data_IF_436166025908
#
_entry.id   IF_436166025908
#
_cell.length_a   1.000
_cell.length_b   1.000
_cell.length_c   1.000
_cell.angle_alpha   90.00
_cell.angle_beta   90.00
_cell.angle_gamma   90.00
#
_symmetry.space_group_name_H-M   'P 1'
#
loop_
_entity.id
_entity.type
_entity.pdbx_description
1 polymer ?
#
# COMPACT_ATOMS: atom_id res chain seq x y z
N UNK A 1 27.42 -17.52 -15.86
CA UNK A 1 26.18 -17.04 -14.56
C UNK A 1 25.52 -16.38 -15.34
N UNK A 2 24.03 -16.66 -15.41
CA UNK A 2 23.15 -16.87 -16.32
C UNK A 2 22.45 -15.39 -15.14
N UNK A 3 22.19 -14.22 -16.29
CA UNK A 3 21.74 -13.19 -14.97
C UNK A 3 20.18 -13.30 -14.54
N UNK A 4 20.21 -13.49 -13.84
CA UNK A 4 18.83 -13.74 -13.12
C UNK A 4 17.73 -12.77 -13.51
N UNK A 5 17.08 -13.19 -14.67
CA UNK A 5 15.65 -11.99 -15.04
C UNK A 5 14.56 -12.35 -14.06
N UNK A 6 15.11 -11.24 -13.26
CA UNK A 6 13.32 -10.99 -11.73
C UNK A 6 12.43 -10.69 -13.15
N UNK A 7 12.38 -9.88 -13.74
CA UNK A 7 11.08 -9.88 -14.48
C UNK A 7 10.17 -10.80 -14.96
N UNK A 8 11.28 -11.58 -15.79
CA UNK A 8 10.30 -13.16 -15.94
C UNK A 8 10.21 -14.09 -14.99
N UNK A 9 11.22 -14.08 -13.61
CA UNK A 9 10.00 -15.25 -12.90
C UNK A 9 9.61 -14.19 -12.04
N UNK A 10 9.10 -12.86 -11.46
CA UNK A 10 8.02 -12.71 -11.36
C UNK A 10 6.89 -12.97 -12.05
N UNK A 11 6.82 -12.51 -14.11
CA UNK A 11 5.78 -12.44 -14.81
C UNK A 11 4.99 -14.22 -14.71
N UNK A 12 6.11 -15.31 -14.81
CA UNK A 12 6.12 -16.55 -14.59
C UNK A 12 5.17 -16.95 -12.78
N UNK A 13 5.68 -16.43 -11.77
CA UNK A 13 4.94 -16.94 -10.41
C UNK A 13 3.81 -15.90 -10.58
N UNK A 14 3.19 -14.58 -11.03
CA UNK A 14 2.03 -13.74 -10.81
C UNK A 14 1.10 -14.43 -12.31
N UNK A 15 1.18 -15.00 -13.54
CA UNK A 15 0.91 -15.09 -14.39
C UNK A 15 0.78 -13.64 -15.42
N UNK A 16 1.84 -13.05 -15.03
CA UNK A 16 1.72 -11.54 -15.75
C UNK A 16 0.86 -10.38 -14.65
N UNK A 17 0.55 -10.62 -13.75
CA UNK A 17 -0.07 -9.83 -12.47
C UNK A 17 1.04 -9.67 -11.61
N UNK A 18 1.31 -8.16 -11.67
CA UNK A 18 2.26 -7.79 -10.36
C UNK A 18 1.21 -6.67 -9.48
N UNK A 19 1.24 -7.22 -8.61
CA UNK A 19 0.40 -6.64 -7.40
C UNK A 19 1.38 -6.17 -5.63
N UNK A 20 1.55 -4.83 -6.18
CA UNK A 20 2.35 -4.27 -5.15
C UNK A 20 1.54 -3.60 -4.06
N UNK A 21 1.88 -4.19 -3.14
CA UNK A 21 1.81 -3.91 -1.65
C UNK A 21 2.83 -3.01 -1.32
N UNK A 22 1.93 -1.57 -0.73
CA UNK A 22 2.84 -0.24 -0.35
C UNK A 22 2.59 -0.49 1.05
N UNK A 23 3.22 -0.54 1.99
CA UNK A 23 3.53 -0.96 3.13
C UNK A 23 4.42 -0.14 4.53
N UNK A 24 4.27 -0.45 5.78
CA UNK A 24 5.02 0.67 6.34
C UNK A 24 4.43 1.23 7.63
N UNK A 25 4.96 1.86 8.36
CA UNK A 25 3.96 3.18 9.32
C UNK A 25 3.00 3.78 8.74
N UNK A 26 2.33 4.01 9.41
CA UNK A 26 1.44 5.13 9.43
C UNK A 26 2.00 6.03 8.79
N UNK A 27 1.51 7.08 8.42
CA UNK A 27 1.95 8.56 7.59
C UNK A 27 3.57 8.76 6.91
N UNK A 28 4.03 7.52 6.81
CA UNK A 28 5.18 7.43 5.74
C UNK A 28 4.75 7.96 4.72
N UNK A 29 4.26 8.51 4.21
CA UNK A 29 3.89 9.01 2.49
C UNK A 29 3.33 8.01 1.53
N UNK A 30 2.73 6.42 2.02
CA UNK A 30 2.55 5.23 0.95
C UNK A 30 1.38 5.70 0.09
N UNK A 31 0.07 6.69 0.41
CA UNK A 31 -0.25 7.14 -0.74
C UNK A 31 0.18 8.30 -1.68
N UNK A 32 1.26 8.85 -1.26
CA UNK A 32 1.63 9.81 -2.17
C UNK A 32 2.74 9.06 -2.87
N UNK A 33 3.63 8.06 -2.36
CA UNK A 33 4.27 7.01 -3.47
C UNK A 33 2.82 6.20 -4.27
N UNK A 34 2.01 5.67 -4.00
CA UNK A 34 1.15 5.22 -4.66
C UNK A 34 0.79 6.12 -6.11
N UNK A 35 0.77 7.69 -5.86
CA UNK A 35 -0.18 8.37 -6.56
C UNK A 35 0.90 9.24 -7.60
N UNK A 36 2.50 9.29 -7.38
CA UNK A 36 3.79 9.44 -7.79
C UNK A 36 4.09 8.40 -8.33
N UNK A 37 4.01 6.88 -8.18
CA UNK A 37 4.29 5.42 -9.15
C UNK A 37 3.19 5.73 -10.35
N UNK A 38 2.11 5.77 -9.96
CA UNK A 38 0.89 5.67 -10.95
C UNK A 38 1.25 6.83 -12.25
N UNK A 39 0.92 8.15 -11.32
CA UNK A 39 1.26 9.22 -12.78
C UNK A 39 3.03 8.78 -13.68
N UNK A 40 3.52 8.37 -12.89
CA UNK A 40 5.02 8.58 -13.57
C UNK A 40 5.31 6.74 -14.59
N UNK A 41 4.91 5.50 -13.84
CA UNK A 41 5.20 4.82 -14.39
C UNK A 41 4.35 3.72 -15.44
N UNK A 42 3.01 4.01 -14.85
CA UNK A 42 1.62 3.36 -15.06
C UNK A 42 0.71 3.98 -16.16
N UNK A 43 0.27 5.56 -15.71
CA UNK A 43 -0.33 5.78 -16.45
C UNK A 43 -0.25 6.40 -17.97
N UNK A 44 1.38 6.89 -18.25
CA UNK A 44 1.75 6.59 -19.61
C UNK A 44 1.80 5.73 -20.14
N UNK A 45 1.90 4.71 -19.95
CA UNK A 45 2.15 3.32 -20.42
C UNK A 45 0.76 2.67 -20.73
N UNK A 46 -0.28 3.17 -20.27
CA UNK A 46 -2.04 2.70 -20.69
C UNK A 46 -2.22 3.35 -22.01
N UNK A 47 -2.34 2.28 -23.11
CA UNK A 47 -2.63 2.47 -24.37
C UNK A 47 -4.47 2.92 -24.58
N UNK A 48 -5.23 2.35 -23.75
CA UNK A 48 -6.57 2.78 -23.55
C UNK A 48 -6.86 3.77 -22.68
N UNK A 49 -7.48 4.50 -23.63
CA UNK A 49 -7.94 6.56 -23.02
C UNK A 49 -8.77 5.70 -22.20
N UNK A 50 -9.91 5.38 -22.16
CA UNK A 50 -11.11 5.37 -21.01
C UNK A 50 -10.89 4.83 -19.97
N UNK A 51 -9.82 3.30 -19.56
CA UNK A 51 -8.93 2.50 -18.79
C UNK A 51 -8.06 3.64 -18.03
N UNK A 52 -7.43 4.80 -18.77
CA UNK A 52 -6.92 5.68 -17.98
C UNK A 52 -7.16 6.50 -17.47
N UNK A 53 -7.95 6.87 -17.94
CA UNK A 53 -9.16 8.29 -17.33
C UNK A 53 -9.42 7.40 -15.70
N UNK A 54 -10.32 6.60 -15.54
CA UNK A 54 -10.41 5.13 -15.25
C UNK A 54 -9.68 5.34 -13.67
N UNK A 55 -8.48 5.15 -13.78
CA UNK A 55 -7.33 4.69 -12.94
C UNK A 55 -6.68 6.02 -12.76
N UNK A 56 -7.07 7.20 -13.34
CA UNK A 56 -7.14 8.47 -13.00
C UNK A 56 -7.88 9.03 -11.42
N UNK A 57 -9.05 8.37 -12.20
CA UNK A 57 -10.12 8.60 -10.67
C UNK A 57 -9.74 8.39 -9.65
N UNK A 58 -9.47 6.69 -9.43
CA UNK A 58 -8.93 6.04 -8.02
C UNK A 58 -7.76 6.23 -7.72
N UNK A 59 -7.15 7.15 -8.10
CA UNK A 59 -5.94 7.35 -7.56
C UNK A 59 -6.52 8.45 -5.74
N UNK A 60 -5.60 7.73 -4.97
CA UNK A 60 -5.55 8.48 -3.90
C UNK A 60 -5.55 10.01 -3.70
N UNK A 61 -5.99 10.36 -2.78
CA UNK A 61 -6.52 12.15 -2.55
C UNK A 61 -5.31 12.41 -1.57
N UNK A 62 -4.48 13.24 -1.99
CA UNK A 62 -3.44 13.52 -1.05
C UNK A 62 -4.00 14.31 -0.04
N UNK A 63 -5.29 13.47 1.02
CA UNK A 63 -5.25 14.34 2.17
C UNK A 63 -4.38 14.95 3.16
N UNK A 64 -4.52 16.30 3.11
CA UNK A 64 -3.63 16.84 3.99
C UNK A 64 -4.14 16.93 5.52
N UNK A 65 -5.24 16.23 5.72
CA UNK A 65 -6.09 16.03 7.23
C UNK A 65 -5.14 15.19 8.03
N UNK A 66 -4.64 15.65 9.49
CA UNK A 66 -4.10 14.89 10.51
C UNK A 66 -5.20 13.52 10.64
N UNK A 67 -6.10 13.28 10.03
CA UNK A 67 -7.09 12.28 10.64
C UNK A 67 -6.91 10.98 9.68
N UNK A 68 -6.76 9.45 10.51
CA UNK A 68 -6.99 8.42 9.24
C UNK A 68 -8.66 8.30 8.99
N UNK A 69 -8.71 8.61 7.99
CA UNK A 69 -10.05 7.80 7.61
C UNK A 69 -10.80 6.66 7.53
N UNK A 70 -10.12 5.38 6.96
CA UNK A 70 -10.38 3.88 6.71
C UNK A 70 -8.77 2.85 7.38
N UNK A 71 -9.92 2.06 7.67
CA UNK A 71 -8.55 0.96 8.19
C UNK A 71 -8.66 -0.14 6.82
N UNK A 72 -9.47 0.02 5.84
CA UNK A 72 -9.06 -1.13 4.82
C UNK A 72 -8.31 -0.69 3.61
N UNK A 73 -7.52 -2.03 3.27
CA UNK A 73 -6.51 -1.31 2.04
C UNK A 73 -7.51 -0.85 1.03
N UNK A 74 -6.53 -0.37 0.13
CA UNK A 74 -7.56 -0.27 -1.13
C UNK A 74 -6.57 -0.42 -2.52
N UNK A 75 -7.13 -0.76 -3.47
CA UNK A 75 -6.58 -1.48 -4.72
C UNK A 75 -6.87 -0.14 -5.00
N UNK A 76 -5.66 0.03 -5.83
CA UNK A 76 -4.91 1.25 -6.83
C UNK A 76 -4.55 1.19 -8.18
N UNK A 77 -5.16 0.61 -9.61
CA UNK A 77 -6.75 1.12 -9.52
C UNK A 77 -7.18 -0.29 -9.23
N UNK A 78 -8.58 -0.27 -9.01
CA UNK A 78 -9.67 -0.74 -8.62
C UNK A 78 -9.18 -2.53 -9.29
N UNK A 79 -9.14 -2.24 -10.36
CA UNK A 79 -8.99 -3.14 -11.44
C UNK A 79 -7.51 -3.45 -11.88
N UNK A 80 -6.47 -4.41 -12.13
CA UNK A 80 -5.32 -4.10 -12.71
C UNK A 80 -5.48 -3.49 -14.36
N UNK A 81 -4.07 -2.85 -14.76
CA UNK A 81 -3.92 -2.03 -15.19
C UNK A 81 -3.10 -3.24 -16.55
N UNK A 82 -3.80 -3.07 -17.66
CA UNK A 82 -1.89 -3.34 -18.62
C UNK A 82 -1.26 -2.34 -19.01
N UNK A 83 0.38 -2.62 -18.70
CA UNK A 83 1.15 -1.76 -19.06
C UNK A 83 2.22 -2.06 -19.97
N UNK A 84 2.12 -1.44 -20.80
CA UNK A 84 3.37 -1.86 -22.04
C UNK A 84 4.62 -1.48 -21.60
N UNK A 85 5.89 -2.01 -21.84
CA UNK A 85 7.26 -1.10 -21.24
C UNK A 85 7.90 -1.10 -22.58
N UNK A 86 8.04 -1.93 -23.92
CA UNK A 86 7.88 -2.00 -25.10
C UNK A 86 7.47 -3.24 -25.70
N UNK A 87 7.53 -3.45 -27.06
CA UNK A 87 6.95 -4.07 -28.06
C UNK A 87 6.82 -5.04 -27.57
N UNK A 88 7.60 -5.91 -27.18
CA UNK A 88 7.40 -7.90 -26.61
C UNK A 88 7.09 -7.87 -24.93
N UNK A 89 7.20 -6.60 -24.10
CA UNK A 89 6.57 -6.76 -22.51
C UNK A 89 5.80 -6.49 -21.95
N UNK A 90 4.69 -6.91 -21.71
CA UNK A 90 3.54 -6.67 -20.94
C UNK A 90 2.74 -7.16 -19.69
N UNK A 91 2.35 -6.44 -19.06
CA UNK A 91 2.46 -6.77 -17.61
C UNK A 91 1.38 -6.01 -16.97
N UNK A 92 0.16 -6.70 -16.31
CA UNK A 92 -1.25 -6.23 -15.35
C UNK A 92 -0.54 -5.79 -14.28
N UNK A 93 -0.72 -4.56 -13.84
CA UNK A 93 0.04 -4.09 -12.72
C UNK A 93 -1.15 -3.53 -11.69
N UNK A 94 -1.45 -3.39 -10.46
CA UNK A 94 -2.04 -3.07 -9.46
C UNK A 94 -0.88 -2.50 -8.12
N UNK A 95 -1.14 -1.40 -7.55
CA UNK A 95 -0.60 -1.21 -6.33
C UNK A 95 -2.12 -1.30 -5.29
N UNK A 96 -1.69 -1.59 -4.15
CA UNK A 96 -2.51 -1.95 -2.77
C UNK A 96 -1.80 -0.90 -1.39
N UNK A 97 -2.80 -0.01 -1.32
CA UNK A 97 -2.48 0.75 0.31
C UNK A 97 -3.42 0.48 1.05
N UNK A 98 -2.31 0.59 2.16
CA UNK A 98 -2.87 0.41 3.49
C UNK A 98 -2.73 1.44 4.43
N UNK A 99 -3.40 1.42 6.08
CA UNK A 99 -3.13 2.01 6.69
C UNK A 99 -1.36 2.29 7.06
N UNK A 100 -0.69 0.91 7.56
CA UNK A 100 0.21 0.42 8.01
C UNK A 100 0.09 0.49 9.84
N UNK A 101 0.73 0.04 10.08
CA UNK A 101 1.13 0.13 11.57
C UNK A 101 0.98 1.12 12.24
N UNK A 102 0.42 1.61 13.55
CA UNK A 102 0.25 2.56 13.89
C UNK A 102 1.68 2.72 15.05
N UNK A 103 2.01 3.90 15.06
CA UNK A 103 3.33 4.58 15.89
C UNK A 103 2.22 5.46 17.34
N UNK A 104 3.28 5.76 18.52
CA UNK A 104 2.78 6.35 19.28
C UNK A 104 2.82 7.65 18.70
N UNK A 105 1.69 8.93 19.48
CA UNK A 105 1.63 10.21 19.04
C UNK A 105 0.91 10.60 17.70
N UNK A 106 0.35 9.42 17.07
CA UNK A 106 -0.31 9.76 15.98
C UNK A 106 -1.52 9.95 16.50
N UNK A 107 -2.20 11.01 15.68
CA UNK A 107 -3.68 11.40 15.83
C UNK A 107 -5.03 10.34 14.70
N UNK A 108 -6.01 10.60 15.66
CA UNK A 108 -7.46 9.61 15.07
C UNK A 108 -7.34 8.05 15.07
N UNK A 109 -6.99 7.92 16.33
CA UNK A 109 -7.39 6.11 16.28
C UNK A 109 -7.72 6.58 18.10
N UNK A 110 -7.95 7.42 18.52
CA UNK A 110 -8.68 7.59 19.79
C UNK A 110 -9.92 8.50 19.62
N UNK A 111 -11.18 8.41 19.88
CA UNK A 111 -12.11 9.32 20.04
C UNK A 111 -12.52 9.48 22.16
N UNK A 112 -12.30 10.59 22.50
CA UNK A 112 -13.36 11.12 23.67
C UNK A 112 -12.27 10.21 24.42
N UNK A 113 -10.71 10.03 24.39
CA UNK A 113 -10.08 9.32 24.99
C UNK A 113 -10.45 7.80 25.45
N UNK A 114 -11.22 7.36 24.61
CA UNK A 114 -10.99 5.87 24.10
C UNK A 114 -10.91 5.44 22.79
N UNK A 115 -10.31 4.30 22.70
CA UNK A 115 -10.25 3.88 21.58
C UNK A 115 -11.45 3.79 20.58
N UNK A 116 -11.21 4.27 19.62
CA UNK A 116 -12.16 4.46 18.37
C UNK A 116 -12.59 3.43 17.74
N UNK A 117 -13.58 2.68 17.36
CA UNK A 117 -14.37 1.58 17.05
C UNK A 117 -14.43 1.54 15.97
N UNK A 118 -14.08 0.65 15.21
CA UNK A 118 -15.12 0.35 14.06
C UNK A 118 -14.95 -0.90 13.10
N UNK A 119 -15.78 -0.53 11.83
CA UNK A 119 -16.23 -1.90 11.34
C UNK A 119 -15.61 -2.34 10.13
N UNK A 120 -14.65 -3.43 10.00
CA UNK A 120 -14.36 -4.06 8.88
C UNK A 120 -14.99 -5.23 8.32
N UNK A 121 -14.92 -5.66 6.74
CA UNK A 121 -15.35 -6.46 6.13
C UNK A 121 -15.24 -8.05 6.68
N UNK A 122 -13.49 -7.84 7.25
CA UNK A 122 -13.11 -9.02 7.35
C UNK A 122 -14.37 -9.65 9.16
N UNK A 123 -14.91 -8.84 9.86
CA UNK A 123 -14.98 -8.82 11.05
C UNK A 123 -16.61 -8.31 11.59
N UNK A 124 -17.21 -9.74 12.42
CA UNK A 124 -19.29 -9.48 12.48
C UNK A 124 -18.74 -8.68 12.99
N UNK A 125 -18.15 -8.17 14.31
CA UNK A 125 -18.11 -7.56 15.56
C UNK A 125 -17.10 -6.12 14.95
N UNK A 126 -17.12 -5.06 16.16
CA UNK A 126 -16.51 -3.65 15.97
C UNK A 126 -15.58 -3.79 16.81
N UNK A 127 -14.51 -3.49 16.19
CA UNK A 127 -13.02 -3.74 16.90
C UNK A 127 -11.83 -2.37 16.87
N UNK A 128 -11.45 -2.07 18.13
CA UNK A 128 -10.19 -0.76 18.05
C UNK A 128 -9.54 -0.76 16.81
N UNK A 129 -9.79 0.24 16.22
CA UNK A 129 -9.01 1.21 15.15
C UNK A 129 -7.65 0.67 14.80
N UNK A 130 -6.92 0.56 15.57
CA UNK A 130 -5.54 0.05 15.82
C UNK A 130 -5.28 -1.62 15.27
N UNK A 131 -6.19 -2.13 16.00
CA UNK A 131 -5.91 -3.80 15.29
C UNK A 131 -6.76 -3.34 14.00
N UNK A 132 -7.72 -2.74 13.82
CA UNK A 132 -8.49 -2.73 12.31
C UNK A 132 -7.35 -2.95 11.02
N UNK A 133 -6.49 -1.61 11.82
CA UNK A 133 -5.05 -1.04 10.57
C UNK A 133 -3.93 -2.00 10.50
N UNK A 134 -4.02 -3.10 11.51
CA UNK A 134 -3.01 -3.58 11.79
C UNK A 134 -3.55 -5.32 10.94
N UNK A 135 -4.79 -5.73 10.85
CA UNK A 135 -5.50 -6.77 10.08
C UNK A 135 -5.49 -6.58 8.98
N UNK A 136 -5.37 -4.82 8.60
CA UNK A 136 -5.55 -4.40 6.96
C UNK A 136 -4.17 -4.76 6.39
N UNK A 137 -3.18 -3.89 6.97
CA UNK A 137 -2.03 -4.24 6.58
C UNK A 137 -1.49 -5.57 6.38
N UNK A 138 -1.88 -6.66 7.45
CA UNK A 138 -1.20 -8.32 7.14
C UNK A 138 -2.17 -8.75 6.09
N UNK A 139 -3.34 -7.96 5.82
CA UNK A 139 -4.37 -8.65 4.57
C UNK A 139 -3.23 -8.05 3.25
N UNK A 140 -3.11 -6.93 3.11
CA UNK A 140 -1.87 -6.70 2.17
C UNK A 140 -0.92 -7.12 1.97
N UNK A 141 0.31 -7.71 3.21
CA UNK A 141 1.05 -8.75 3.14
C UNK A 141 0.91 -9.73 2.39
N UNK A 142 0.19 -10.50 3.17
CA UNK A 142 -0.30 -12.14 2.92
C UNK A 142 -1.19 -12.55 1.72
N UNK A 143 -2.37 -11.49 1.39
CA UNK A 143 -3.09 -11.94 0.32
C UNK A 143 -3.22 -11.16 -0.29
N UNK A 144 -2.62 -9.80 -0.67
CA UNK A 144 -2.92 -9.34 -1.70
C UNK A 144 -1.49 -8.53 -2.48
N UNK A 145 -0.41 -8.98 -2.26
CA UNK A 145 0.89 -8.59 -2.62
C UNK A 145 1.62 -9.73 -3.33
N UNK A 146 2.17 -9.56 -4.58
CA UNK A 146 2.98 -10.20 -5.12
C UNK A 146 4.24 -9.97 -4.41
N UNK A 147 4.38 -8.39 -4.48
CA UNK A 147 6.23 -7.32 -4.02
C UNK A 147 5.30 -7.03 -2.88
N UNK A 148 5.94 -6.99 -2.17
CA UNK A 148 5.78 -6.14 -0.96
C UNK A 148 7.07 -4.54 -1.03
N UNK A 149 6.54 -3.57 -0.79
CA UNK A 149 7.28 -2.66 -0.97
C UNK A 149 7.14 -1.34 0.27
N UNK A 150 8.40 -1.45 1.05
CA UNK A 150 7.80 -0.77 2.27
C UNK A 150 8.47 0.91 2.21
N UNK A 151 7.43 1.60 2.35
CA UNK A 151 7.61 3.02 2.70
C UNK A 151 7.81 3.44 4.32
N UNK A 152 9.14 4.20 4.22
CA UNK A 152 9.10 4.72 5.70
C UNK A 152 9.96 6.29 5.64
N UNK A 153 9.73 6.75 6.90
CA UNK A 153 10.60 8.27 7.00
C UNK A 153 11.62 8.63 7.89
N UNK A 154 12.07 9.52 7.76
CA UNK A 154 12.97 10.32 8.66
C UNK A 154 12.24 10.79 10.40
N UNK A 155 11.51 11.13 9.66
CA UNK A 155 10.23 11.83 10.78
C UNK A 155 10.38 13.34 10.39
N UNK A 156 10.54 13.76 9.53
CA UNK A 156 10.99 15.30 9.19
C UNK A 156 9.71 16.28 8.84
N UNK A 157 8.90 14.89 8.24
CA UNK A 157 7.68 15.55 7.53
C UNK A 157 6.26 15.80 8.34
N UNK A 158 6.70 14.35 9.62
CA UNK A 158 5.22 14.81 10.20
C UNK A 158 5.65 15.10 12.01
N UNK A 159 6.73 15.64 11.43
CA UNK A 159 7.22 16.09 12.97
C UNK A 159 7.40 15.09 14.45
N UNK A 160 7.46 13.98 14.32
CA UNK A 160 7.54 13.02 15.00
C UNK A 160 8.95 12.29 15.18
N UNK A 161 9.64 11.65 15.92
CA UNK A 161 10.95 11.26 16.44
C UNK A 161 10.95 10.23 15.34
N UNK A 162 12.01 10.17 14.71
CA UNK A 162 12.77 8.87 14.05
C UNK A 162 12.65 7.49 14.46
N UNK A 163 12.34 7.87 16.07
CA UNK A 163 12.58 6.37 16.60
C UNK A 163 11.39 6.19 17.14
N UNK A 164 10.20 6.70 16.93
CA UNK A 164 8.94 5.97 17.12
C UNK A 164 8.76 5.41 16.02
N UNK A 165 9.14 5.48 14.64
CA UNK A 165 9.01 4.30 13.46
C UNK A 165 9.72 2.77 13.81
N UNK A 166 10.24 2.61 14.28
CA UNK A 166 11.66 1.89 14.09
C UNK A 166 11.01 0.36 14.51
N UNK A 167 10.40 0.36 15.67
CA UNK A 167 9.02 -0.89 15.82
C UNK A 167 8.31 -1.21 14.54
N UNK A 168 7.39 -0.78 14.25
CA UNK A 168 6.70 -0.63 13.48
C UNK A 168 7.72 -0.91 12.05
N UNK A 169 8.68 -0.65 11.66
CA UNK A 169 9.13 -0.93 10.62
C UNK A 169 9.74 -2.05 10.84
N UNK A 170 10.16 -2.71 11.63
CA UNK A 170 10.78 -3.92 11.80
C UNK A 170 9.82 -4.94 11.87
N UNK A 171 8.69 -4.99 12.37
CA UNK A 171 7.41 -5.73 12.24
C UNK A 171 7.20 -6.06 10.90
N UNK A 172 7.14 -4.72 10.06
CA UNK A 172 6.80 -4.87 8.58
C UNK A 172 8.28 -5.19 7.85
N UNK A 173 9.13 -5.46 7.90
CA UNK A 173 9.84 -6.24 7.28
C UNK A 173 10.20 -7.62 7.67
N UNK A 174 10.01 -8.32 9.22
CA UNK A 174 9.69 -9.68 9.36
C UNK A 174 8.98 -9.99 8.92
N UNK A 175 7.37 -9.79 8.65
CA UNK A 175 6.35 -10.60 8.06
C UNK A 175 6.46 -10.13 6.99
N UNK A 176 6.76 -9.31 5.70
CA UNK A 176 7.38 -9.67 3.95
C UNK A 176 8.79 -10.57 4.41
N UNK A 177 9.29 -10.72 4.94
CA UNK A 177 10.08 -12.06 5.27
C UNK A 177 9.60 -12.96 5.39
N UNK A 178 8.74 -13.46 5.94
CA UNK A 178 7.83 -14.56 6.37
C UNK A 178 7.02 -15.28 4.66
N UNK A 179 6.94 -14.05 4.20
CA UNK A 179 6.02 -14.35 2.69
C UNK A 179 6.89 -15.25 1.71
N UNK A 180 8.19 -14.99 2.20
CA UNK A 180 9.55 -15.35 0.78
C UNK A 180 9.66 -14.26 -0.25
#
# INVERSE_FOLDING_TARGET
>A
MERFDLYKDIAQRTNGDIYIGVVGPVRTGKSTFIKRFMDLLVLPNISNEYTKERAIDELPQSGSGRTIMTTQPKFVPNEAVTVNLDENTQFNVRLVDCVGYLIDGVLGHMEDDTPRMVRTPWSDTEMPFEKAAEMGTQKVINEHSTIGLVITTDGSINGLPRSGYIEAEERVVEELQQMG
#
